data_IF_265265890548
#
_entry.id   IF_265265890548
#
_cell.length_a   1.000
_cell.length_b   1.000
_cell.length_c   1.000
_cell.angle_alpha   90.00
_cell.angle_beta   90.00
_cell.angle_gamma   90.00
#
_symmetry.space_group_name_H-M   'P 1'
#
loop_
_entity.id
_entity.type
_entity.pdbx_description
1 polymer ?
#
# COMPACT_ATOMS: atom_id res chain seq x y z
N UNK A 1 -12.09 -12.47 -5.51
CA UNK A 1 -11.59 -12.92 -4.90
C UNK A 1 -11.85 -13.29 -2.98
N UNK A 2 -11.73 -14.61 -2.05
CA UNK A 2 -12.56 -14.58 -1.10
C UNK A 2 -11.13 -14.93 -0.18
N UNK A 3 -10.59 -14.75 0.99
CA UNK A 3 -9.65 -15.08 1.79
C UNK A 3 -10.32 -16.47 2.37
N UNK A 4 -10.09 -18.15 2.88
CA UNK A 4 -11.19 -19.05 3.37
C UNK A 4 -10.55 -18.78 5.07
N UNK A 5 -9.37 -19.11 5.00
CA UNK A 5 -8.26 -19.82 5.55
C UNK A 5 -7.23 -18.96 5.92
N UNK A 6 -6.46 -18.33 7.50
CA UNK A 6 -5.03 -18.00 7.36
C UNK A 6 -4.41 -18.61 8.79
N UNK A 7 -3.03 -19.04 8.61
CA UNK A 7 -2.08 -19.40 9.53
C UNK A 7 -1.32 -18.67 10.17
N UNK A 8 -0.74 -18.01 10.73
CA UNK A 8 0.24 -18.10 11.48
C UNK A 8 0.40 -17.82 12.94
N UNK A 9 2.39 -17.97 12.83
CA UNK A 9 2.92 -18.75 13.83
C UNK A 9 4.25 -17.49 13.93
N UNK A 10 4.72 -17.15 15.65
CA UNK A 10 5.70 -15.46 15.47
C UNK A 10 5.53 -15.20 14.99
N UNK A 11 4.37 -14.31 14.40
CA UNK A 11 3.73 -13.22 14.41
C UNK A 11 3.27 -11.91 15.45
N UNK A 12 3.84 -10.63 15.35
CA UNK A 12 3.79 -10.29 16.27
C UNK A 12 3.71 -10.07 17.32
N UNK A 13 2.22 -9.41 18.19
CA UNK A 13 1.69 -10.13 19.70
C UNK A 13 0.80 -10.91 19.11
N UNK A 14 0.51 -11.93 18.47
CA UNK A 14 -0.56 -12.89 17.85
C UNK A 14 -0.17 -14.41 18.55
N UNK A 15 -0.63 -14.83 19.52
CA UNK A 15 -0.28 -16.61 20.03
C UNK A 15 -1.09 -17.37 18.30
N UNK A 16 -0.06 -18.24 18.24
CA UNK A 16 -0.13 -19.27 16.87
C UNK A 16 -1.09 -19.68 17.02
N UNK A 17 -2.22 -19.29 15.74
CA UNK A 17 -3.49 -19.88 15.36
C UNK A 17 -3.37 -19.82 14.16
N UNK A 18 -4.97 -20.87 13.78
CA UNK A 18 -5.37 -20.69 12.39
C UNK A 18 -6.55 -20.51 12.11
N UNK A 19 -7.44 -19.48 11.50
CA UNK A 19 -8.52 -18.96 12.06
C UNK A 19 -9.61 -19.37 10.30
N UNK A 20 -10.41 -19.92 10.08
CA UNK A 20 -11.83 -19.71 8.97
C UNK A 20 -12.25 -18.38 9.09
N UNK A 21 -12.53 -18.10 7.70
CA UNK A 21 -13.13 -16.47 7.59
C UNK A 21 -14.42 -16.95 6.85
N UNK A 22 -15.23 -15.77 7.35
CA UNK A 22 -16.50 -15.45 6.56
C UNK A 22 -15.98 -15.12 4.92
N UNK A 23 -16.62 -15.16 4.64
CA UNK A 23 -16.95 -14.84 2.72
C UNK A 23 -17.01 -13.21 2.64
N UNK A 24 -17.81 -12.50 3.66
CA UNK A 24 -18.60 -10.95 3.51
C UNK A 24 -17.63 -10.33 4.41
N UNK A 25 -18.13 -10.60 5.75
CA UNK A 25 -17.95 -9.99 7.25
C UNK A 25 -17.21 -10.23 8.00
N UNK A 26 -15.75 -10.12 8.12
CA UNK A 26 -15.19 -10.39 9.34
C UNK A 26 -14.94 -9.22 10.57
N UNK A 27 -15.48 -9.42 11.49
CA UNK A 27 -15.33 -8.52 12.61
C UNK A 27 -14.03 -8.56 13.33
N UNK A 28 -13.35 -7.58 14.17
CA UNK A 28 -12.66 -7.77 14.92
C UNK A 28 -12.19 -6.87 15.87
N UNK A 29 -12.82 -7.39 17.35
CA UNK A 29 -13.35 -6.80 18.31
C UNK A 29 -12.36 -7.15 19.28
N UNK A 30 -11.97 -5.97 20.14
CA UNK A 30 -11.50 -6.21 21.20
C UNK A 30 -10.62 -4.27 21.71
N UNK A 31 -9.71 -4.69 22.85
CA UNK A 31 -9.63 -3.56 23.53
C UNK A 31 -8.17 -2.79 22.51
N UNK A 32 -7.82 -1.44 22.84
CA UNK A 32 -6.30 -0.91 22.02
C UNK A 32 -5.13 -1.65 22.89
N UNK A 33 -4.44 -2.51 21.94
CA UNK A 33 -3.09 -2.99 22.26
C UNK A 33 -3.79 -3.98 21.85
N UNK A 34 -4.71 -5.07 22.01
CA UNK A 34 -5.00 -6.49 21.81
C UNK A 34 -4.55 -7.34 20.71
N UNK A 35 -3.83 -6.68 19.67
CA UNK A 35 -3.48 -7.11 18.65
C UNK A 35 -4.68 -6.75 17.09
N UNK A 36 -5.69 -6.72 17.44
CA UNK A 36 -6.19 -6.64 16.01
C UNK A 36 -6.06 -6.08 14.71
N UNK A 37 -5.15 -4.62 14.73
CA UNK A 37 -3.96 -4.15 13.79
C UNK A 37 -3.25 -5.34 12.93
N UNK A 38 -2.39 -6.09 14.42
CA UNK A 38 -1.47 -7.13 13.94
C UNK A 38 -2.32 -8.24 13.22
N UNK A 39 -3.59 -8.48 12.91
CA UNK A 39 -4.16 -9.65 12.82
C UNK A 39 -4.79 -9.02 11.22
N UNK A 40 -4.99 -7.79 11.19
CA UNK A 40 -5.00 -7.41 9.40
C UNK A 40 -3.80 -6.78 9.11
N UNK A 41 -2.92 -7.10 9.32
CA UNK A 41 -1.62 -6.71 9.17
C UNK A 41 -0.88 -7.97 8.72
N UNK A 42 -1.16 -9.28 9.46
CA UNK A 42 -0.69 -10.22 9.39
C UNK A 42 -1.54 -11.35 7.54
N UNK A 43 -2.79 -10.38 7.47
CA UNK A 43 -3.81 -10.82 6.15
C UNK A 43 -3.01 -10.13 5.03
N UNK A 44 -2.74 -8.58 5.25
CA UNK A 44 -2.40 -7.87 4.52
C UNK A 44 -0.75 -8.60 3.94
N UNK A 45 0.05 -8.99 4.82
CA UNK A 45 1.44 -9.42 4.71
C UNK A 45 1.33 -10.63 3.68
N UNK A 46 0.53 -12.10 4.31
CA UNK A 46 0.05 -12.71 3.28
C UNK A 46 -0.17 -12.40 1.96
N UNK A 47 -1.10 -11.68 1.78
CA UNK A 47 -1.31 -11.14 0.11
C UNK A 47 0.63 -10.20 -0.46
N UNK A 48 0.55 -9.90 0.13
CA UNK A 48 1.70 -8.89 -0.54
C UNK A 48 3.48 -8.95 -0.08
N UNK A 49 3.39 -10.04 0.82
CA UNK A 49 4.99 -10.34 1.30
C UNK A 49 5.65 -9.16 1.75
N UNK A 50 5.10 -7.97 2.48
CA UNK A 50 5.35 -6.99 3.16
C UNK A 50 4.47 -5.80 3.94
N UNK A 51 4.80 -5.39 4.95
CA UNK A 51 4.23 -4.87 5.98
C UNK A 51 3.50 -3.94 5.65
N UNK A 52 2.41 -3.07 5.37
CA UNK A 52 1.83 -1.43 5.34
C UNK A 52 2.63 -0.88 6.38
N UNK A 53 2.82 -1.16 7.58
CA UNK A 53 3.39 -0.22 8.79
C UNK A 53 4.88 -0.40 8.87
N UNK A 54 5.70 -1.30 9.05
CA UNK A 54 6.92 -1.42 9.19
C UNK A 54 7.64 -2.05 7.80
N UNK A 55 9.36 -1.49 8.01
CA UNK A 55 9.87 -1.49 6.45
C UNK A 55 10.78 -2.67 6.90
N UNK A 56 11.03 -3.25 7.84
CA UNK A 56 12.12 -4.00 7.99
C UNK A 56 11.30 -5.45 8.37
N UNK A 57 10.96 -6.15 7.67
CA UNK A 57 9.82 -7.44 7.94
C UNK A 57 10.90 -8.51 9.13
N UNK A 58 11.85 -8.57 9.39
CA UNK A 58 12.16 -9.17 10.50
C UNK A 58 11.59 -8.48 11.67
N UNK A 59 10.89 -7.34 11.88
CA UNK A 59 10.19 -6.35 13.42
C UNK A 59 9.10 -7.01 13.01
N UNK A 60 8.18 -7.92 12.11
CA UNK A 60 7.41 -8.54 12.34
C UNK A 60 7.21 -9.50 12.92
N UNK A 61 8.63 -10.41 13.46
CA UNK A 61 8.98 -11.86 14.36
C UNK A 61 8.44 -11.65 15.78
N UNK A 62 7.76 -12.46 16.12
CA UNK A 62 7.55 -12.13 17.69
C UNK A 62 8.68 -11.66 18.72
N UNK A 63 8.45 -11.24 19.57
CA UNK A 63 9.84 -11.33 20.44
C UNK A 63 10.62 -12.33 20.80
N UNK A 64 9.70 -13.59 21.16
CA UNK A 64 10.28 -14.53 21.75
C UNK A 64 10.06 -15.83 20.82
N UNK A 65 10.34 -15.63 19.38
CA UNK A 65 10.03 -16.62 18.44
C UNK A 65 11.58 -16.48 17.70
N UNK A 66 11.64 -17.09 16.69
CA UNK A 66 13.17 -17.49 15.99
C UNK A 66 12.67 -17.16 14.65
N UNK A 67 11.46 -17.62 14.29
CA UNK A 67 10.94 -16.94 12.96
C UNK A 67 9.82 -16.81 12.79
N UNK A 68 9.00 -16.09 11.54
CA UNK A 68 7.24 -16.17 11.35
C UNK A 68 7.23 -17.31 10.40
N UNK A 69 5.89 -17.74 9.97
CA UNK A 69 4.80 -17.94 9.00
C UNK A 69 3.87 -17.76 9.04
N UNK A 70 3.60 -17.38 7.67
CA UNK A 70 1.85 -16.86 7.57
C UNK A 70 1.94 -17.80 6.21
N UNK A 71 0.66 -18.32 6.40
CA UNK A 71 -0.24 -19.23 5.18
C UNK A 71 -1.47 -18.55 5.26
N UNK A 72 -1.91 -18.44 4.11
CA UNK A 72 -3.32 -17.81 3.47
C UNK A 72 -3.59 -18.69 2.55
N UNK A 73 -4.95 -19.47 2.49
CA UNK A 73 -5.75 -19.81 1.37
C UNK A 73 -7.20 -19.34 1.18
N UNK A 74 -6.85 -19.17 0.04
CA UNK A 74 -8.31 -18.14 -0.79
C UNK A 74 -9.21 -19.37 -1.09
N UNK A 75 -8.60 -20.33 -1.93
CA UNK A 75 -9.66 -21.44 -2.44
C UNK A 75 -8.52 -22.97 -2.67
N UNK A 76 -9.15 -24.13 -3.17
CA UNK A 76 -8.15 -25.14 -2.77
C UNK A 76 -7.26 -25.25 -3.47
N UNK A 77 -6.94 -24.32 -4.74
CA UNK A 77 -5.93 -24.50 -5.67
C UNK A 77 -5.05 -23.30 -5.47
N UNK A 78 -5.50 -21.84 -4.84
CA UNK A 78 -5.02 -20.28 -4.50
C UNK A 78 -4.72 -20.73 -2.77
N UNK A 79 -3.70 -20.89 -2.69
CA UNK A 79 -2.81 -20.62 -1.26
C UNK A 79 -1.44 -20.04 -1.65
N UNK A 80 -0.53 -19.08 -0.43
CA UNK A 80 0.45 -19.01 -0.16
C UNK A 80 1.09 -19.05 1.39
N UNK A 81 2.31 -19.08 1.29
CA UNK A 81 2.99 -19.01 2.93
C UNK A 81 4.31 -18.43 2.41
N UNK A 82 4.42 -17.85 3.25
CA UNK A 82 5.79 -16.90 3.59
C UNK A 82 5.93 -17.17 5.19
N UNK A 83 7.53 -17.79 5.18
CA UNK A 83 8.23 -17.89 5.88
C UNK A 83 9.55 -17.08 5.86
N UNK A 84 9.63 -16.43 7.28
CA UNK A 84 10.71 -15.59 7.38
C UNK A 84 11.72 -15.93 8.57
N UNK A 85 12.99 -15.71 8.85
CA UNK A 85 13.76 -15.98 9.94
C UNK A 85 14.89 -14.95 9.85
N UNK A 86 16.17 -14.68 10.18
CA UNK A 86 17.06 -14.03 10.76
C UNK A 86 17.71 -13.92 9.34
N UNK A 87 17.82 -14.91 8.88
CA UNK A 87 18.71 -14.84 7.55
C UNK A 87 18.34 -14.92 6.19
N UNK A 88 16.88 -15.51 6.19
CA UNK A 88 15.83 -15.75 5.02
C UNK A 88 14.63 -15.27 4.80
N UNK A 89 14.18 -15.12 3.81
CA UNK A 89 12.77 -14.95 3.54
C UNK A 89 12.44 -16.30 2.48
N UNK A 90 11.91 -16.54 2.42
CA UNK A 90 10.84 -18.14 1.43
C UNK A 90 9.59 -17.45 1.11
N UNK A 91 8.91 -17.76 0.10
CA UNK A 91 7.63 -17.54 -0.58
C UNK A 91 7.35 -19.03 -1.26
N UNK A 92 6.47 -19.31 -1.17
CA UNK A 92 5.21 -19.93 -1.78
C UNK A 92 3.92 -19.71 -2.27
N UNK A 93 3.94 -20.23 -3.37
CA UNK A 93 2.43 -19.58 -4.05
C UNK A 93 2.26 -21.12 -5.26
N UNK A 94 0.88 -21.47 -4.41
CA UNK A 94 0.30 -22.89 -5.20
C UNK A 94 1.28 -23.88 -4.97
N UNK A 95 1.50 -23.84 -3.94
CA UNK A 95 2.66 -24.67 -3.98
C UNK A 95 4.24 -25.06 -4.14
N UNK A 96 4.47 -23.80 -5.23
CA UNK A 96 5.92 -23.56 -5.73
C UNK A 96 6.27 -22.21 -5.36
N UNK A 97 7.87 -22.57 -5.07
CA UNK A 97 8.94 -21.54 -4.41
C UNK A 97 9.02 -20.14 -5.54
N UNK A 98 8.29 -19.37 -4.65
CA UNK A 98 8.87 -17.99 -6.00
C UNK A 98 9.95 -17.20 -4.86
N UNK A 99 10.77 -17.18 -6.86
CA UNK A 99 12.49 -16.81 -6.18
C UNK A 99 11.87 -14.84 -6.27
N UNK A 100 11.51 -14.40 -6.86
CA UNK A 100 11.27 -13.13 -7.14
C UNK A 100 9.53 -12.33 -6.64
N UNK A 101 10.14 -11.42 -5.16
CA UNK A 101 9.03 -10.89 -4.70
C UNK A 101 7.57 -10.32 -5.73
N UNK A 102 7.87 -9.71 -6.86
CA UNK A 102 7.46 -9.43 -8.25
C UNK A 102 6.69 -10.44 -8.43
N UNK A 103 6.76 -11.35 -8.27
CA UNK A 103 5.56 -12.56 -8.83
C UNK A 103 4.74 -13.12 -7.77
N UNK A 104 5.19 -12.77 -6.53
CA UNK A 104 3.76 -12.90 -5.24
C UNK A 104 3.47 -11.66 -4.88
N UNK A 105 3.71 -9.82 -5.13
CA UNK A 105 2.69 -9.65 -5.17
C UNK A 105 1.76 -9.10 -5.42
N UNK A 106 0.10 -8.62 -5.06
CA UNK A 106 -0.92 -9.07 -5.30
C UNK A 106 -1.17 -10.57 -5.85
N UNK A 107 -1.39 -11.78 -5.49
CA UNK A 107 -1.83 -12.94 -6.09
C UNK A 107 -2.70 -13.07 -5.03
N UNK A 108 -2.95 -11.97 -3.75
CA UNK A 108 -4.05 -11.61 -3.16
C UNK A 108 -4.62 -10.55 -3.10
N UNK A 109 -5.23 -9.66 -4.19
CA UNK A 109 -6.11 -8.43 -3.79
C UNK A 109 -6.43 -7.85 -2.55
N UNK A 110 -5.69 -7.05 -1.35
CA UNK A 110 -6.10 -6.69 -0.55
C UNK A 110 -5.85 -5.05 -0.54
N UNK A 111 -6.85 -4.15 0.24
CA UNK A 111 -6.63 -2.79 0.53
C UNK A 111 -6.96 -2.75 1.78
N UNK A 112 -5.75 -2.12 2.29
CA UNK A 112 -6.01 -1.22 3.98
C UNK A 112 -6.60 0.03 3.70
N UNK A 113 -7.56 0.08 4.69
CA UNK A 113 -7.65 1.89 5.28
C UNK A 113 -7.95 1.62 6.49
N UNK A 114 -6.92 2.64 7.06
CA UNK A 114 -6.43 2.95 8.14
C UNK A 114 -6.71 4.20 8.40
N UNK A 115 -6.74 4.70 10.00
CA UNK A 115 -6.44 6.04 10.53
C UNK A 115 -5.20 6.96 10.03
N UNK A 116 -4.61 6.16 9.72
CA UNK A 116 -3.18 6.54 9.59
C UNK A 116 -2.64 6.89 7.66
N UNK A 117 -4.00 6.60 7.36
CA UNK A 117 -4.28 7.00 5.59
C UNK A 117 -4.26 8.51 5.29
N UNK A 118 -4.96 9.08 6.25
CA UNK A 118 -4.75 10.81 6.18
C UNK A 118 -3.51 11.34 6.06
N UNK A 119 -2.54 10.93 6.38
CA UNK A 119 -0.85 10.94 5.93
C UNK A 119 -0.71 10.40 4.51
N UNK A 120 -1.36 10.57 3.45
CA UNK A 120 -1.64 10.54 2.28
C UNK A 120 -1.19 11.53 1.67
N UNK A 121 -2.79 12.09 2.45
CA UNK A 121 -3.03 13.52 1.90
C UNK A 121 -2.37 14.68 2.74
N UNK A 122 -2.34 14.79 4.23
CA UNK A 122 -1.99 15.85 4.99
C UNK A 122 0.06 15.44 5.03
N UNK A 123 0.64 14.41 4.92
CA UNK A 123 1.60 14.28 5.10
C UNK A 123 2.65 14.38 3.62
N UNK A 124 4.30 13.91 4.47
CA UNK A 124 5.35 14.40 3.06
C UNK A 124 5.05 13.60 1.89
N UNK A 125 5.65 14.25 1.21
CA UNK A 125 5.64 13.40 -0.46
C UNK A 125 6.01 12.07 -0.78
N UNK A 126 6.79 11.24 0.52
CA UNK A 126 7.04 10.51 0.37
C UNK A 126 5.80 9.47 0.58
N UNK A 127 5.26 9.95 1.61
CA UNK A 127 3.64 9.03 2.09
C UNK A 127 3.19 8.77 0.39
N UNK A 128 2.81 10.10 -0.26
CA UNK A 128 2.31 10.11 -1.47
C UNK A 128 2.97 9.18 -2.68
N UNK A 129 3.87 9.24 -2.67
CA UNK A 129 4.92 8.78 -3.71
C UNK A 129 4.59 7.40 -3.04
N UNK A 130 4.42 6.57 -1.92
CA UNK A 130 4.35 5.24 -1.34
C UNK A 130 3.25 4.48 -1.76
N UNK A 131 1.83 5.46 -1.81
CA UNK A 131 0.88 5.08 -2.11
C UNK A 131 0.59 4.91 -3.38
N UNK A 132 1.14 5.91 -4.29
CA UNK A 132 1.12 5.52 -5.79
C UNK A 132 1.48 4.19 -6.29
N UNK A 133 3.00 4.29 -6.08
CA UNK A 133 4.26 3.07 -6.05
C UNK A 133 3.01 1.54 -5.23
N UNK A 134 2.77 1.66 -4.69
CA UNK A 134 1.59 0.31 -3.45
C UNK A 134 0.38 0.26 -4.80
N UNK A 135 -0.26 1.35 -5.12
CA UNK A 135 -1.27 0.99 -6.07
C UNK A 135 -1.22 0.88 -7.11
N UNK A 136 -0.08 0.67 -7.62
CA UNK A 136 0.57 0.41 -9.22
C UNK A 136 1.11 -0.75 -9.18
N UNK A 137 1.55 -1.26 -8.21
CA UNK A 137 2.36 -2.65 -8.06
C UNK A 137 1.80 -3.46 -7.60
N UNK A 138 0.64 -3.09 -7.38
CA UNK A 138 -0.33 -3.89 -6.79
C UNK A 138 -0.96 -4.74 -8.01
N UNK A 139 -1.39 -3.76 -9.73
CA UNK A 139 -1.72 -4.37 -10.66
C UNK A 139 -0.55 -4.64 -12.01
N UNK A 140 0.62 -4.79 -11.45
CA UNK A 140 1.60 -4.67 -12.42
C UNK A 140 2.82 -5.46 -11.63
N UNK A 141 3.02 -6.86 -11.85
CA UNK A 141 4.71 -7.50 -11.25
C UNK A 141 5.32 -6.57 -11.63
N UNK A 142 5.83 -6.34 -13.32
CA UNK A 142 7.00 -5.67 -13.80
C UNK A 142 6.84 -4.11 -13.21
N UNK A 143 5.90 -3.41 -12.99
CA UNK A 143 5.93 -2.36 -12.25
C UNK A 143 7.20 -2.53 -10.78
N UNK A 144 6.88 -3.54 -9.98
CA UNK A 144 7.65 -3.92 -8.80
C UNK A 144 9.22 -4.13 -9.30
N UNK A 145 9.70 -4.62 -10.55
CA UNK A 145 10.69 -4.82 -10.68
C UNK A 145 11.39 -3.59 -11.22
N UNK A 146 10.59 -2.76 -12.02
CA UNK A 146 11.05 -1.57 -12.19
C UNK A 146 11.46 -0.66 -11.08
N UNK A 147 10.69 -0.71 -10.28
CA UNK A 147 10.66 -0.04 -8.65
C UNK A 147 12.04 -0.55 -8.10
N UNK A 148 12.32 -1.42 -8.20
CA UNK A 148 13.58 -2.02 -6.98
C UNK A 148 14.59 -2.04 -8.34
N UNK A 149 14.51 -2.05 -9.31
CA UNK A 149 15.91 -1.65 -10.30
C UNK A 149 16.39 -0.11 -9.87
N UNK A 150 15.38 0.80 -9.83
CA UNK A 150 15.37 2.21 -10.42
C UNK A 150 15.81 2.19 -8.87
N UNK A 151 15.31 1.39 -7.67
CA UNK A 151 15.97 2.20 -6.29
C UNK A 151 17.40 1.67 -6.78
N UNK A 152 17.88 0.77 -6.92
CA UNK A 152 19.22 0.37 -7.14
C UNK A 152 20.07 1.49 -7.69
N UNK A 153 19.72 1.79 -8.85
CA UNK A 153 20.42 2.86 -9.70
C UNK A 153 20.56 4.41 -9.17
N UNK A 154 19.54 4.54 -8.24
CA UNK A 154 19.48 6.13 -7.66
C UNK A 154 20.52 5.88 -6.59
N UNK A 155 20.35 4.56 -5.98
CA UNK A 155 21.44 4.15 -4.80
C UNK A 155 23.34 4.40 -5.11
N UNK A 156 23.20 3.43 -6.12
CA UNK A 156 24.52 3.52 -7.05
C UNK A 156 24.84 5.13 -7.54
N UNK A 157 23.76 5.96 -7.81
CA UNK A 157 24.20 6.86 -8.24
C UNK A 157 24.30 8.19 -7.11
N UNK A 158 24.10 7.79 -6.09
CA UNK A 158 23.78 8.70 -4.82
C UNK A 158 24.99 8.77 -4.38
N UNK A 159 25.45 7.16 -4.50
CA UNK A 159 26.89 6.79 -4.17
C UNK A 159 27.97 7.59 -5.06
N UNK A 160 27.85 7.42 -5.99
CA UNK A 160 28.87 8.00 -6.74
C UNK A 160 28.49 9.82 -6.63
N UNK A 161 27.52 10.19 -6.81
CA UNK A 161 27.62 12.04 -6.28
C UNK A 161 28.08 12.04 -5.13
N UNK A 162 28.19 11.64 -4.25
CA UNK A 162 28.87 11.73 -3.01
C UNK A 162 30.47 11.08 -2.99
N UNK A 163 30.82 10.96 -3.72
CA UNK A 163 32.45 10.94 -4.15
C UNK A 163 33.32 11.06 -5.20
N UNK A 164 32.61 12.14 -5.84
CA UNK A 164 33.00 12.48 -7.11
C UNK A 164 34.33 13.29 -6.82
N UNK A 165 35.82 13.34 -6.79
CA UNK A 165 36.45 14.30 -7.18
C UNK A 165 36.41 15.06 -9.05
N UNK A 166 36.70 15.85 -8.65
CA UNK A 166 37.03 16.99 -9.77
C UNK A 166 37.52 16.45 -11.12
N UNK A 167 38.09 15.15 -10.88
CA UNK A 167 38.48 14.88 -12.30
C UNK A 167 38.23 13.70 -12.91
N UNK A 168 37.21 12.78 -12.13
CA UNK A 168 36.81 11.23 -12.32
C UNK A 168 36.09 10.97 -12.33
N UNK A 169 35.17 10.41 -13.25
CA UNK A 169 34.27 9.44 -13.70
C UNK A 169 33.07 9.89 -14.42
N UNK A 170 33.57 10.74 -15.69
CA UNK A 170 32.36 10.87 -16.36
C UNK A 170 31.81 9.55 -17.11
N UNK A 171 32.85 8.40 -17.68
CA UNK A 171 32.21 7.29 -18.14
C UNK A 171 31.08 6.48 -17.09
N UNK A 172 31.05 6.83 -15.99
CA UNK A 172 30.45 6.24 -15.29
C UNK A 172 29.24 6.62 -14.54
N UNK A 173 29.55 7.99 -14.91
CA UNK A 173 28.05 8.90 -14.91
C UNK A 173 27.39 8.57 -16.04
N UNK A 174 27.96 8.39 -17.44
CA UNK A 174 27.16 8.65 -18.64
C UNK A 174 26.54 7.33 -18.31
N UNK A 175 26.97 5.93 -17.84
CA UNK A 175 26.45 4.42 -18.05
C UNK A 175 25.01 4.78 -17.09
N UNK A 176 25.42 5.66 -15.72
CA UNK A 176 24.43 5.49 -14.69
C UNK A 176 22.87 6.85 -14.83
N UNK A 177 23.47 7.78 -15.61
CA UNK A 177 22.34 8.04 -16.42
C UNK A 177 21.83 7.57 -17.34
N UNK A 178 22.09 6.71 -18.32
CA UNK A 178 21.10 5.70 -19.26
C UNK A 178 20.86 4.35 -18.70
N UNK A 179 21.11 4.18 -17.70
CA UNK A 179 20.29 3.58 -16.72
C UNK A 179 18.94 3.95 -16.31
N UNK A 180 19.54 5.20 -15.39
CA UNK A 180 18.05 6.32 -14.80
C UNK A 180 17.22 6.53 -15.63
N UNK A 181 17.48 7.00 -17.04
CA UNK A 181 16.60 7.27 -18.01
C UNK A 181 15.76 6.38 -18.35
N UNK A 182 16.72 4.68 -18.73
CA UNK A 182 15.52 3.64 -19.14
C UNK A 182 14.73 3.18 -18.18
N UNK A 183 15.11 2.87 -16.74
CA UNK A 183 14.00 2.62 -16.17
C UNK A 183 13.48 3.76 -15.09
N UNK A 184 13.81 5.07 -15.37
CA UNK A 184 12.82 6.03 -14.61
C UNK A 184 11.44 6.35 -15.97
N UNK A 185 11.68 6.09 -16.77
CA UNK A 185 10.52 6.22 -18.32
C UNK A 185 9.99 5.04 -18.15
N UNK A 186 10.14 3.90 -17.77
CA UNK A 186 9.35 2.55 -17.25
C UNK A 186 8.50 2.94 -16.74
N UNK A 187 8.96 3.82 -15.51
CA UNK A 187 7.71 3.88 -14.45
C UNK A 187 6.84 4.80 -14.85
N UNK A 188 7.71 5.71 -15.52
CA UNK A 188 6.75 7.23 -16.05
C UNK A 188 5.42 6.86 -16.69
N UNK A 189 5.98 5.87 -17.47
CA UNK A 189 4.93 5.24 -18.91
C UNK A 189 4.35 4.34 -18.01
N UNK A 190 4.45 3.66 -16.99
CA UNK A 190 3.25 3.05 -16.42
C UNK A 190 2.26 4.23 -15.16
N UNK A 191 3.03 4.87 -14.93
CA UNK A 191 1.91 6.09 -13.46
C UNK A 191 1.31 6.83 -14.85
N UNK A 192 1.74 7.17 -15.97
CA UNK A 192 0.78 8.19 -17.04
C UNK A 192 -0.57 7.07 -17.39
N UNK A 193 -0.26 6.03 -17.43
CA UNK A 193 -1.04 4.82 -17.54
C UNK A 193 -2.40 4.55 -16.96
N UNK A 194 -1.87 4.76 -15.54
CA UNK A 194 -2.50 4.55 -14.40
C UNK A 194 -3.37 5.86 -13.90
N UNK A 195 -3.02 6.64 -13.55
CA UNK A 195 -2.76 8.07 -13.21
C UNK A 195 -4.46 8.80 -13.76
N UNK A 196 -4.54 8.85 -14.91
CA UNK A 196 -6.20 9.15 -15.29
C UNK A 196 -7.37 8.30 -14.31
N UNK A 197 -6.88 7.08 -14.35
CA UNK A 197 -7.89 6.60 -13.69
C UNK A 197 -8.29 6.80 -12.40
N UNK A 198 -7.12 6.85 -11.52
CA UNK A 198 -7.18 7.08 -10.55
C UNK A 198 -7.79 8.53 -9.91
N UNK A 199 -7.38 9.44 -10.75
CA UNK A 199 -7.96 10.58 -11.18
C UNK A 199 -9.53 10.35 -10.79
N UNK A 200 -10.05 9.69 -11.76
CA UNK A 200 -11.63 9.73 -11.84
C UNK A 200 -12.05 8.83 -10.73
N UNK A 201 -11.77 7.52 -10.17
CA UNK A 201 -12.14 6.84 -9.23
C UNK A 201 -12.08 8.04 -7.90
N UNK A 202 -11.31 8.53 -8.03
CA UNK A 202 -11.05 9.51 -6.72
C UNK A 202 -11.87 10.36 -6.20
N UNK A 203 -12.18 11.54 -7.52
CA UNK A 203 -13.15 12.29 -7.77
C UNK A 203 -14.94 11.01 -7.62
N UNK A 204 -15.32 10.34 -8.00
CA UNK A 204 -16.66 9.72 -7.96
C UNK A 204 -16.35 9.08 -6.76
N UNK A 205 -15.47 8.86 -6.04
CA UNK A 205 -15.76 7.71 -4.60
C UNK A 205 -15.81 9.18 -3.29
N UNK A 206 -15.01 10.43 -3.70
CA UNK A 206 -15.11 11.37 -2.97
C UNK A 206 -16.47 12.21 -3.18
N UNK A 207 -17.13 12.29 -4.07
CA UNK A 207 -18.58 12.96 -4.39
C UNK A 207 -19.86 12.44 -3.14
N UNK A 208 -19.51 11.27 -2.59
CA UNK A 208 -20.14 10.43 -1.71
C UNK A 208 -19.78 10.77 -0.32
N UNK A 209 -18.53 11.59 0.03
CA UNK A 209 -18.44 11.78 1.45
C UNK A 209 -18.34 13.79 1.50
N UNK A 210 -18.38 14.28 0.14
CA UNK A 210 -18.60 15.55 0.70
C UNK A 210 -19.18 16.53 -1.00
N UNK A 211 -20.21 17.55 -0.73
CA UNK A 211 -20.41 18.61 -1.85
C UNK A 211 -19.24 18.86 -2.36
N UNK A 212 -18.41 19.93 -2.01
CA UNK A 212 -16.74 19.77 -2.91
C UNK A 212 -16.03 19.32 -3.49
N UNK A 213 -15.92 19.71 -4.67
CA UNK A 213 -15.01 19.17 -5.42
C UNK A 213 -14.04 18.98 -5.15
N UNK A 214 -13.44 17.44 -4.87
CA UNK A 214 -11.53 16.48 -4.41
C UNK A 214 -11.36 16.42 -5.69
N UNK A 215 -9.68 16.74 -5.75
CA UNK A 215 -9.17 16.59 -7.08
C UNK A 215 -7.90 16.00 -6.32
N UNK A 216 -7.13 15.57 -7.49
CA UNK A 216 -5.68 14.66 -7.54
C UNK A 216 -4.82 15.30 -8.68
N UNK A 217 -3.87 15.67 -8.25
CA UNK A 217 -2.88 15.81 -10.00
C UNK A 217 -1.29 15.34 -9.47
N UNK A 218 -0.98 14.94 -10.75
CA UNK A 218 0.61 14.63 -10.48
C UNK A 218 1.08 16.03 -11.22
N UNK A 219 2.14 15.94 -9.60
CA UNK A 219 3.02 16.36 -9.87
C UNK A 219 4.70 16.30 -10.56
N UNK A 220 5.07 16.30 -11.80
CA UNK A 220 6.52 15.79 -12.25
C UNK A 220 7.00 16.97 -12.22
N UNK A 221 8.37 16.24 -11.80
CA UNK A 221 9.78 17.02 -11.84
C UNK A 221 10.56 17.41 -12.84
N UNK A 222 10.22 16.63 -13.85
CA UNK A 222 10.59 16.40 -15.28
C UNK A 222 9.45 17.14 -16.64
N UNK A 223 9.68 17.39 -17.20
CA UNK A 223 8.70 18.12 -18.15
C UNK A 223 8.13 16.81 -19.30
N UNK A 224 6.98 16.73 -19.31
CA UNK A 224 6.21 15.63 -20.02
C UNK A 224 6.31 14.00 -19.23
N UNK A 225 6.78 14.15 -18.21
CA UNK A 225 6.95 12.39 -17.09
C UNK A 225 7.71 11.88 -18.30
N UNK A 226 9.17 12.41 -18.60
CA UNK A 226 10.24 12.21 -19.46
C UNK A 226 11.73 12.57 -18.55
N UNK A 227 12.37 11.60 -18.89
CA UNK A 227 14.01 11.57 -18.41
C UNK A 227 14.84 11.85 -19.53
N UNK A 228 15.19 12.42 -19.74
CA UNK A 228 16.84 12.86 -21.01
C UNK A 228 18.06 13.13 -20.19
N UNK A 229 18.84 12.95 -21.56
CA UNK A 229 20.55 13.68 -21.12
C UNK A 229 20.11 15.12 -20.61
N UNK A 230 19.43 16.21 -21.34
CA UNK A 230 19.78 17.47 -21.32
C UNK A 230 18.83 17.60 -19.92
N UNK A 231 17.81 16.68 -19.16
CA UNK A 231 17.18 17.15 -17.96
C UNK A 231 18.20 16.95 -17.25
N UNK A 232 18.52 15.95 -17.15
CA UNK A 232 20.23 15.25 -16.10
C UNK A 232 21.06 16.60 -16.07
N UNK A 233 21.81 16.77 -17.45
CA UNK A 233 22.70 17.97 -17.75
C UNK A 233 22.36 19.12 -17.12
N UNK A 234 20.70 19.51 -16.71
CA UNK A 234 20.70 20.84 -16.60
C UNK A 234 20.83 20.77 -15.06
N UNK A 235 20.44 19.66 -14.34
CA UNK A 235 20.73 19.60 -12.80
C UNK A 235 21.94 19.00 -11.77
N UNK A 236 22.62 18.74 -12.76
CA UNK A 236 24.19 17.72 -13.03
C UNK A 236 25.27 18.67 -11.58
N UNK A 237 25.30 19.91 -11.57
CA UNK A 237 25.95 20.49 -10.56
C UNK A 237 25.39 20.78 -9.40
N UNK A 238 23.94 20.77 -9.37
CA UNK A 238 23.42 20.95 -8.18
C UNK A 238 23.22 19.48 -7.62
N UNK A 239 23.05 18.36 -8.57
CA UNK A 239 23.60 16.65 -7.67
C UNK A 239 24.41 16.57 -7.11
N UNK A 240 25.64 16.91 -7.66
CA UNK A 240 27.17 17.13 -7.20
C UNK A 240 27.11 17.85 -6.16
N UNK A 241 26.56 19.04 -5.79
CA UNK A 241 26.71 20.01 -4.46
C UNK A 241 25.69 19.43 -3.42
N UNK A 242 24.85 18.83 -3.81
CA UNK A 242 23.77 17.86 -2.51
C UNK A 242 24.36 16.38 -2.95
N UNK A 243 25.09 15.79 -3.35
CA UNK A 243 25.25 14.24 -3.15
C UNK A 243 24.09 13.31 -3.49
N UNK A 244 23.33 13.87 -4.40
CA UNK A 244 21.81 13.06 -4.56
C UNK A 244 21.09 13.39 -5.66
N UNK A 245 20.48 12.71 -6.40
CA UNK A 245 20.00 12.77 -7.67
C UNK A 245 18.65 13.50 -7.31
N UNK A 246 18.48 14.22 -8.32
CA UNK A 246 16.91 15.60 -7.70
C UNK A 246 16.17 15.59 -8.69
N UNK A 247 16.08 14.44 -9.77
CA UNK A 247 14.96 14.76 -10.92
C UNK A 247 14.80 12.90 -11.01
N UNK A 248 13.33 12.70 -11.19
CA UNK A 248 12.83 11.42 -11.87
C UNK A 248 11.92 10.98 -10.45
N UNK A 249 11.25 9.72 -10.86
CA UNK A 249 10.15 9.18 -10.20
C UNK A 249 10.10 9.74 -9.07
N UNK A 250 11.35 9.18 -8.33
CA UNK A 250 11.17 9.42 -6.65
C UNK A 250 11.20 10.90 -5.78
N UNK A 251 11.24 11.88 -6.70
CA UNK A 251 10.97 13.27 -6.14
C UNK A 251 9.89 13.70 -7.08
N UNK A 252 8.74 13.23 -7.58
CA UNK A 252 7.80 13.82 -8.29
C UNK A 252 6.34 13.63 -6.63
N UNK A 253 5.45 14.30 -7.04
CA UNK A 253 4.47 14.18 -6.01
C UNK A 253 2.99 14.07 -6.32
N UNK A 254 2.13 14.01 -5.92
CA UNK A 254 0.55 13.98 -5.81
C UNK A 254 0.38 15.09 -5.03
N UNK A 255 -0.62 15.94 -5.82
CA UNK A 255 -0.88 17.47 -5.28
C UNK A 255 -2.44 17.13 -5.03
N UNK A 256 -3.36 17.42 -4.05
CA UNK A 256 -4.76 16.97 -3.12
C UNK A 256 -5.12 18.67 -3.18
N UNK A 257 -6.42 18.10 -4.26
CA UNK A 257 -6.98 19.67 -3.77
C UNK A 257 -8.27 20.26 -4.05
N UNK A 258 -9.00 20.64 -2.88
CA UNK A 258 -10.60 20.94 -2.80
C UNK A 258 -11.00 22.25 -3.14
N UNK A 259 -11.95 22.02 -3.96
CA UNK A 259 -12.58 23.78 -5.12
C UNK A 259 -11.84 24.12 -5.67
N UNK A 260 -10.84 23.25 -5.98
CA UNK A 260 -9.05 24.05 -6.70
C UNK A 260 -8.13 24.46 -5.43
N UNK A 261 -8.41 24.09 -4.56
CA UNK A 261 -7.20 25.10 -3.35
C UNK A 261 -6.12 23.52 -2.82
N UNK A 262 -5.34 23.85 -2.32
CA UNK A 262 -4.80 22.72 -2.04
C UNK A 262 -5.46 22.77 -0.39
N UNK A 263 -5.30 21.17 -0.59
CA UNK A 263 -5.92 20.38 1.05
C UNK A 263 -4.88 20.24 2.15
N UNK A 264 -3.89 20.79 1.87
CA UNK A 264 -2.69 20.71 3.02
C UNK A 264 -3.50 22.35 3.69
N UNK A 265 -3.65 23.25 3.07
CA UNK A 265 -4.30 24.60 4.16
C UNK A 265 -5.41 25.04 3.88
N UNK A 266 -6.73 24.30 2.97
CA UNK A 266 -7.92 24.95 3.48
C UNK A 266 -8.85 23.18 3.44
N UNK A 267 -8.13 22.07 3.59
CA UNK A 267 -9.22 21.04 3.99
C UNK A 267 -9.15 20.98 5.60
N UNK A 268 -10.37 20.81 6.04
CA UNK A 268 -10.92 20.12 7.73
C UNK A 268 -10.24 18.66 7.64
N UNK A 269 -10.12 18.36 8.98
CA UNK A 269 -9.68 17.12 9.15
C UNK A 269 -10.66 15.79 8.58
N UNK A 270 -12.08 15.98 8.72
CA UNK A 270 -12.43 15.30 8.45
C UNK A 270 -12.81 15.23 6.81
N UNK A 271 -12.55 16.57 6.28
CA UNK A 271 -12.34 16.55 4.74
C UNK A 271 -11.02 16.11 3.84
N UNK A 272 -9.95 16.12 4.71
CA UNK A 272 -8.88 14.77 4.45
C UNK A 272 -9.08 13.78 5.01
N UNK A 273 -9.57 13.03 5.73
CA UNK A 273 -10.11 12.04 6.16
C UNK A 273 -11.25 11.22 5.19
N UNK A 274 -11.74 12.09 4.83
CA UNK A 274 -13.06 11.81 3.42
C UNK A 274 -11.89 11.84 1.95
N UNK A 275 -11.42 11.96 1.63
CA UNK A 275 -10.45 12.45 1.11
C UNK A 275 -9.30 10.82 0.85
N UNK A 276 -9.08 10.81 2.13
CA UNK A 276 -7.68 9.50 2.05
C UNK A 276 -8.74 8.34 2.03
N UNK A 277 -9.78 8.10 2.54
CA UNK A 277 -10.59 6.96 2.37
C UNK A 277 -11.09 6.70 1.11
N UNK A 278 -11.40 7.97 0.43
CA UNK A 278 -12.59 8.19 -0.86
C UNK A 278 -11.04 7.80 -2.12
N UNK A 279 -9.77 7.67 -1.93
CA UNK A 279 -8.02 7.37 -2.54
C UNK A 279 -8.13 5.95 -1.88
N UNK A 280 -8.35 5.32 -0.92
CA UNK A 280 -8.20 4.04 -1.16
C UNK A 280 -8.71 3.11 -1.49
N UNK A 281 -10.73 3.97 -1.57
CA UNK A 281 -11.21 2.53 -2.09
C UNK A 281 -11.53 3.11 -3.53
N UNK A 282 -10.52 3.93 -4.48
CA UNK A 282 -10.17 4.60 -5.67
C UNK A 282 -9.33 3.31 -6.33
N UNK A 283 -8.12 2.69 -4.87
CA UNK A 283 -6.91 1.71 -5.63
C UNK A 283 -7.98 0.17 -5.38
N UNK A 284 -8.37 0.46 -4.65
CA UNK A 284 -9.65 -0.98 -4.36
C UNK A 284 -10.13 -1.21 -5.54
N UNK A 285 -11.21 0.21 -6.21
CA UNK A 285 -11.25 -0.44 -8.11
C UNK A 285 -10.86 -0.52 -8.84
N UNK A 286 -9.55 0.73 -8.57
CA UNK A 286 -8.78 0.28 -9.86
C UNK A 286 -8.07 -1.41 -9.68
N UNK A 287 -8.07 -2.09 -8.51
CA UNK A 287 -7.51 -3.53 -8.61
C UNK A 287 -8.62 -4.35 -9.13
N UNK A 288 -10.32 -4.08 -8.78
CA UNK A 288 -11.37 -4.78 -9.01
C UNK A 288 -11.45 -4.77 -10.96
N UNK A 289 -11.26 -3.66 -11.05
CA UNK A 289 -11.37 -3.31 -12.78
C UNK A 289 -10.64 -3.71 -13.42
N UNK A 290 -9.08 -4.45 -12.93
CA UNK A 290 -7.61 -4.94 -13.53
C UNK A 290 -8.06 -6.47 -13.71
N UNK A 291 -8.79 -6.97 -12.24
CA UNK A 291 -8.73 -8.26 -11.92
C UNK A 291 -9.80 -9.07 -12.37
N UNK A 292 -11.30 -8.33 -12.51
CA UNK A 292 -12.29 -8.87 -12.24
C UNK A 292 -13.13 -9.57 -10.93
N UNK A 293 -12.26 -9.45 -10.12
CA UNK A 293 -12.21 -9.88 -9.06
C UNK A 293 -12.35 -8.76 -7.91
N UNK A 294 -13.45 -8.71 -7.00
CA UNK A 294 -13.22 -7.82 -5.57
C UNK A 294 -11.97 -7.68 -4.71
N UNK A 295 -11.35 -6.91 -4.43
CA UNK A 295 -10.25 -6.89 -3.44
C UNK A 295 -10.65 -6.96 -2.09
N UNK A 296 -9.80 -8.17 -1.12
CA UNK A 296 -10.46 -7.86 0.40
C UNK A 296 -10.11 -5.91 0.94
N UNK A 297 -11.28 -6.19 1.60
CA UNK A 297 -11.05 -4.73 2.19
C UNK A 297 -10.65 -4.95 3.61
N UNK A 298 -9.26 -4.24 4.26
CA UNK A 298 -8.99 -4.34 5.86
C UNK A 298 -9.46 -2.83 6.18
N UNK A 299 -10.09 -3.42 7.22
CA UNK A 299 -10.61 -1.13 7.77
C UNK A 299 -9.93 -1.59 9.75
N UNK A 300 -9.08 -0.60 9.38
CA UNK A 300 -8.31 -0.68 10.82
C UNK A 300 -8.25 0.84 11.96
N UNK A 301 -9.65 0.76 12.73
CA UNK A 301 -10.22 1.67 12.95
C UNK A 301 -10.60 2.50 12.08
N UNK A 302 -10.93 2.73 10.68
CA UNK A 302 -11.47 3.23 9.89
C UNK A 302 -12.20 4.30 10.17
N UNK A 303 -13.36 4.15 10.75
CA UNK A 303 -14.33 4.38 11.17
C UNK A 303 -14.46 5.46 12.19
N UNK A 304 -13.57 5.03 13.16
CA UNK A 304 -13.76 5.94 14.73
C UNK A 304 -13.66 7.53 14.76
N UNK A 305 -13.21 7.95 13.98
CA UNK A 305 -13.48 9.59 13.48
C UNK A 305 -14.09 10.10 12.56
N UNK A 306 -15.01 8.53 11.49
CA UNK A 306 -16.11 9.39 11.17
C UNK A 306 -17.38 9.94 11.81
N UNK A 307 -18.21 10.88 11.06
CA UNK A 307 -19.42 11.52 11.95
C UNK A 307 -20.04 10.16 11.39
N UNK A 308 -21.41 9.79 11.98
CA UNK A 308 -22.17 8.75 11.68
C UNK A 308 -22.65 8.60 9.91
N UNK A 309 -22.88 9.50 9.32
CA UNK A 309 -23.22 9.68 8.12
C UNK A 309 -22.04 9.69 7.29
N UNK A 310 -21.29 10.01 7.75
CA UNK A 310 -19.94 9.59 6.59
C UNK A 310 -19.32 8.08 6.83
N UNK A 311 -20.00 7.59 7.96
CA UNK A 311 -19.37 5.99 8.59
C UNK A 311 -20.51 5.87 7.90
N UNK A 312 -22.10 6.12 8.17
CA UNK A 312 -22.91 5.05 6.90
C UNK A 312 -22.69 5.07 5.61
N UNK A 313 -22.29 6.04 4.87
CA UNK A 313 -21.24 5.91 3.32
C UNK A 313 -20.71 5.43 3.23
N UNK A 314 -19.37 5.14 4.08
CA UNK A 314 -18.30 4.26 3.75
C UNK A 314 -18.64 3.13 3.83
N UNK A 315 -19.68 2.38 4.94
CA UNK A 315 -20.26 0.66 4.99
C UNK A 315 -20.82 0.68 4.05
N UNK A 316 -21.44 1.56 3.30
CA UNK A 316 -22.62 1.87 2.08
C UNK A 316 -21.82 1.53 0.78
N UNK A 317 -20.54 1.53 0.69
CA UNK A 317 -19.22 1.62 -0.27
C UNK A 317 -18.55 0.51 0.05
N UNK A 318 -18.48 -0.18 0.77
CA UNK A 318 -17.71 -1.53 0.94
C UNK A 318 -18.55 -2.73 0.19
N UNK A 319 -17.28 -3.71 -0.61
CA UNK A 319 -17.94 -4.63 -1.49
C UNK A 319 -17.08 -5.47 -1.39
N UNK A 320 -17.15 -6.73 -1.49
CA UNK A 320 -16.32 -7.90 -1.41
C UNK A 320 -16.27 -8.61 0.05
N UNK A 321 -15.07 -8.88 0.55
CA UNK A 321 -15.22 -9.48 1.67
C UNK A 321 -14.09 -8.43 2.36
N UNK A 322 -14.72 -8.20 3.69
CA UNK A 322 -14.40 -6.92 4.25
C UNK A 322 -13.65 -7.18 5.78
N UNK A 323 -12.61 -7.53 6.08
CA UNK A 323 -12.33 -7.11 7.58
C UNK A 323 -12.18 -6.26 8.35
N UNK A 324 -13.09 -5.50 9.75
CA UNK A 324 -13.16 -4.76 10.00
C UNK A 324 -12.69 -4.55 11.38
N UNK A 325 -11.84 -4.21 11.49
CA UNK A 325 -11.20 -3.95 13.38
C UNK A 325 -11.63 -2.91 14.16
N UNK A 326 -12.21 -3.27 15.35
CA UNK A 326 -12.72 -2.13 16.19
C UNK A 326 -12.60 -2.60 17.36
N UNK A 327 -12.91 -1.32 18.36
CA UNK A 327 -13.07 -1.38 19.95
C UNK A 327 -14.46 -1.89 20.26
N UNK A 328 -15.79 -1.16 19.34
CA UNK A 328 -16.94 -1.83 19.48
C UNK A 328 -17.60 -2.62 18.28
N UNK A 329 -18.56 -3.23 18.76
CA UNK A 329 -19.11 -3.90 17.58
C UNK A 329 -20.07 -2.76 16.89
N UNK A 330 -19.59 -2.20 15.23
CA UNK A 330 -19.96 -1.57 14.44
C UNK A 330 -21.90 -1.65 14.56
N UNK A 331 -22.34 -0.61 14.26
CA UNK A 331 -23.95 -1.10 13.90
C UNK A 331 -23.81 -1.78 12.01
N UNK A 332 -24.59 -3.31 12.30
CA UNK A 332 -24.71 -4.02 11.14
C UNK A 332 -25.45 -3.92 10.31
N UNK A 333 -25.25 -3.78 8.75
CA UNK A 333 -25.72 -3.53 7.65
C UNK A 333 -27.25 -4.32 7.77
N UNK A 334 -28.42 -3.79 7.59
CA UNK A 334 -29.76 -5.24 7.28
C UNK A 334 -29.24 -5.73 6.73
N UNK A 335 -28.96 -7.50 7.51
CA UNK A 335 -29.01 -8.58 6.22
C UNK A 335 -27.18 -9.13 5.71
N UNK A 336 -26.48 -8.33 6.74
CA UNK A 336 -25.05 -8.62 6.98
C UNK A 336 -24.98 -9.49 7.62
N UNK A 337 -26.23 -9.98 8.58
CA UNK A 337 -26.30 -10.94 10.00
C UNK A 337 -25.62 -13.06 9.43
N UNK A 338 -26.18 -12.82 7.80
CA UNK A 338 -25.54 -14.66 7.59
C UNK A 338 -24.85 -14.61 7.59
N UNK A 339 -23.37 -13.92 7.13
CA UNK A 339 -22.75 -14.22 6.35
C UNK A 339 -21.24 -13.28 6.76
N UNK A 340 -21.50 -13.33 8.27
CA UNK A 340 -20.36 -12.46 9.10
C UNK A 340 -19.75 -13.60 10.27
N UNK A 341 -18.70 -13.55 10.36
CA UNK A 341 -17.70 -13.68 11.95
C UNK A 341 -17.41 -12.79 12.79
N UNK A 342 -17.64 -13.04 13.99
CA UNK A 342 -16.56 -12.18 14.89
C UNK A 342 -15.98 -12.79 15.82
N UNK A 343 -14.45 -12.00 15.77
CA UNK A 343 -13.40 -12.39 16.10
C UNK A 343 -13.28 -11.35 17.76
N UNK A 344 -12.84 -11.96 18.59
CA UNK A 344 -12.39 -11.51 19.99
C UNK A 344 -10.92 -11.54 19.99
N UNK A 345 -10.70 -10.54 20.15
CA UNK A 345 -9.01 -10.61 20.60
C UNK A 345 -8.55 -9.89 21.72
N UNK A 346 -7.81 -10.85 22.51
CA UNK A 346 -7.22 -9.97 23.95
C UNK A 346 -5.89 -10.76 23.75
N UNK A 347 -4.80 -9.58 24.13
CA UNK A 347 -3.48 -9.98 24.30
C UNK A 347 -3.15 -11.02 23.24
N UNK A 348 -3.39 -10.89 21.88
CA UNK A 348 -2.81 -11.08 21.26
C UNK A 348 -4.03 -13.16 20.80
N UNK A 349 -4.66 -13.54 21.88
CA UNK A 349 -5.89 -14.49 21.42
C UNK A 349 -6.98 -14.06 21.12
N UNK A 350 -7.11 -15.08 20.24
CA UNK A 350 -8.27 -15.17 19.24
C UNK A 350 -9.38 -16.34 19.40
N UNK A 351 -10.28 -15.85 20.05
CA UNK A 351 -11.75 -16.67 19.80
C UNK A 351 -12.83 -16.13 19.33
N UNK A 352 -13.80 -16.81 18.92
CA UNK A 352 -14.10 -17.21 17.34
C UNK A 352 -15.84 -17.04 17.95
N UNK A 353 -16.74 -16.03 17.98
CA UNK A 353 -18.87 -16.22 18.13
C UNK A 353 -19.25 -16.41 17.13
#
# INVERSE_FOLDING_TARGET
MVLKHIEYQGFRNLVDTEIQLADDFNYIIGDNGAGKTNLLEAIFYAGNASSFRENEDRNLIRFDAEFLRVEANADEDRNAAIFLDKDRKKLTLCGNAISRISDFVGWLGVTIISIEDIWIVRGAPSKRRAFLDWAIAKLSPAYVADLIEYRKIVQQRNRFLQSINEDGGKKLFDVLDEQLIRCGNEIYKKRAAKLPGLKAKFADFSANFSIKKFDVDYQCKCAHMELDQNVLKRVRQREIALGQTVVGPHRDDLLFSIDGRAMQHYASEGEERAASISLKLAEAEMLYEARGERPILLLDEASAELDNKKRDVLLGLLEGQVFFASTRMPSLKPGAEKQSRVFHIERGDIEIS
#
